data_IF_964230981091
#
_entry.id   IF_964230981091
#
_cell.length_a   1.000
_cell.length_b   1.000
_cell.length_c   1.000
_cell.angle_alpha   90.00
_cell.angle_beta   90.00
_cell.angle_gamma   90.00
#
_symmetry.space_group_name_H-M   'P 1'
#
loop_
_entity.id
_entity.type
_entity.pdbx_description
1 polymer ?
#
# COMPACT_ATOMS: atom_id res chain seq x y z
N UNK A 1 4.42 -19.04 -9.07
CA UNK A 1 3.01 -19.81 -8.75
C UNK A 1 1.50 -19.13 -9.29
N UNK A 2 0.54 -20.30 -9.55
CA UNK A 2 -0.38 -19.63 -10.00
C UNK A 2 -1.33 -18.84 -9.09
N UNK A 3 -1.05 -17.08 -8.46
CA UNK A 3 -1.90 -16.71 -8.25
C UNK A 3 -2.96 -16.73 -9.11
N UNK A 4 -4.16 -16.75 -8.23
CA UNK A 4 -5.41 -16.90 -9.14
C UNK A 4 -5.92 -15.62 -8.74
N UNK A 5 -6.38 -14.67 -9.48
CA UNK A 5 -7.08 -13.45 -9.77
C UNK A 5 -9.03 -13.60 -9.28
N UNK A 6 -9.14 -13.15 -8.38
CA UNK A 6 -10.33 -12.98 -7.73
C UNK A 6 -11.00 -11.73 -7.47
N UNK A 7 -10.56 -10.72 -8.41
CA UNK A 7 -11.09 -9.87 -8.80
C UNK A 7 -12.83 -10.42 -9.80
N UNK A 8 -13.76 -9.67 -9.32
CA UNK A 8 -14.93 -10.09 -9.94
C UNK A 8 -15.84 -8.84 -10.23
N UNK A 9 -16.90 -8.91 -11.62
CA UNK A 9 -18.04 -8.15 -11.94
C UNK A 9 -19.06 -8.38 -11.60
N UNK A 10 -19.35 -9.52 -10.47
CA UNK A 10 -20.55 -9.95 -9.88
C UNK A 10 -20.59 -10.48 -9.60
N UNK A 11 -22.07 -11.08 -8.67
CA UNK A 11 -22.39 -11.63 -7.31
C UNK A 11 -21.73 -13.34 -7.86
N UNK A 12 -22.34 -13.66 -9.12
CA UNK A 12 -21.82 -15.43 -9.57
C UNK A 12 -20.53 -15.29 -9.58
N UNK A 13 -20.12 -14.28 -10.00
CA UNK A 13 -18.11 -14.61 -9.98
C UNK A 13 -17.88 -14.64 -8.91
N UNK A 14 -18.11 -14.02 -8.00
CA UNK A 14 -18.00 -14.04 -6.23
C UNK A 14 -17.83 -15.46 -5.88
N UNK A 15 -19.41 -16.11 -6.19
CA UNK A 15 -19.10 -17.44 -6.07
C UNK A 15 -18.80 -18.29 -6.52
N UNK A 16 -18.15 -18.40 -7.66
CA UNK A 16 -17.77 -19.07 -8.73
C UNK A 16 -16.22 -18.94 -7.90
N UNK A 17 -15.53 -17.81 -7.27
CA UNK A 17 -14.32 -17.54 -6.77
C UNK A 17 -13.87 -18.02 -5.25
N UNK A 18 -15.22 -17.84 -4.74
CA UNK A 18 -15.45 -18.61 -3.25
C UNK A 18 -15.37 -20.54 -3.48
N UNK A 19 -15.95 -21.01 -4.42
CA UNK A 19 -15.79 -22.43 -4.38
C UNK A 19 -14.69 -22.62 -4.95
N UNK A 20 -13.88 -22.03 -5.43
CA UNK A 20 -12.73 -22.10 -6.61
C UNK A 20 -11.50 -22.21 -5.26
N UNK A 21 -11.39 -21.51 -4.39
CA UNK A 21 -10.71 -21.17 -3.26
C UNK A 21 -10.63 -22.48 -1.92
N UNK A 22 -12.43 -22.70 -1.73
CA UNK A 22 -12.70 -24.31 -1.14
C UNK A 22 -12.47 -25.77 -1.82
N UNK A 23 -12.35 -25.06 -3.01
CA UNK A 23 -11.68 -26.88 -3.60
C UNK A 23 -10.00 -26.79 -3.61
N UNK A 24 -9.80 -25.58 -3.36
CA UNK A 24 -8.23 -25.40 -3.68
C UNK A 24 -7.17 -25.85 -2.24
N UNK A 25 -8.28 -25.68 -1.16
CA UNK A 25 -8.11 -25.88 0.25
C UNK A 25 -8.41 -27.42 0.60
N UNK A 26 -9.42 -28.17 -0.07
CA UNK A 26 -9.36 -29.71 0.43
C UNK A 26 -8.50 -30.33 -0.45
N UNK A 27 -8.07 -30.07 -1.49
CA UNK A 27 -7.23 -30.61 -2.07
C UNK A 27 -5.75 -31.12 -1.42
N UNK A 28 -5.02 -32.43 -0.99
CA UNK A 28 -3.95 -32.34 -0.09
C UNK A 28 -2.48 -31.82 -1.30
N UNK A 29 -1.82 -31.37 -0.25
CA UNK A 29 -0.50 -31.18 -0.92
C UNK A 29 -0.10 -32.49 -2.12
N UNK A 30 0.22 -32.20 -2.83
CA UNK A 30 1.13 -33.21 -3.80
C UNK A 30 2.17 -33.20 -2.94
N UNK A 31 3.16 -34.53 -2.65
CA UNK A 31 4.54 -34.59 -2.71
C UNK A 31 4.89 -34.22 -0.85
N UNK A 32 4.05 -33.96 0.17
CA UNK A 32 4.54 -33.55 1.16
C UNK A 32 5.29 -32.40 1.33
N UNK A 33 5.27 -31.35 0.52
CA UNK A 33 5.76 -29.75 0.87
C UNK A 33 4.49 -29.49 1.02
N UNK A 34 5.16 -28.13 1.52
CA UNK A 34 3.61 -27.07 2.20
C UNK A 34 3.07 -26.67 0.89
N UNK A 35 1.57 -26.61 0.84
CA UNK A 35 1.25 -25.55 -0.03
C UNK A 35 0.69 -24.34 0.15
N UNK A 36 0.44 -23.60 -0.55
CA UNK A 36 0.08 -21.97 -0.42
C UNK A 36 -1.40 -21.71 -1.55
N UNK A 37 -2.02 -21.48 -0.98
CA UNK A 37 -3.28 -21.12 -1.74
C UNK A 37 -3.55 -19.42 -1.63
N UNK A 38 -2.82 -18.95 -2.90
CA UNK A 38 -2.90 -17.53 -3.09
C UNK A 38 -4.84 -17.44 -3.60
N UNK A 39 -4.90 -16.01 -2.71
CA UNK A 39 -6.68 -15.67 -3.07
C UNK A 39 -6.68 -14.06 -3.41
N UNK A 40 -6.07 -14.21 -4.60
CA UNK A 40 -5.33 -12.74 -5.41
C UNK A 40 -6.78 -11.92 -5.50
N UNK A 41 -6.68 -10.03 -5.09
CA UNK A 41 -7.70 -8.94 -5.53
C UNK A 41 -8.82 -9.55 -5.72
N UNK A 42 -8.96 -9.82 -4.15
CA UNK A 42 -10.51 -9.82 -3.86
C UNK A 42 -11.59 -8.96 -3.35
N UNK A 43 -12.20 -8.10 -4.54
CA UNK A 43 -12.56 -6.82 -4.56
C UNK A 43 -13.90 -7.10 -4.22
N UNK A 44 -14.60 -8.30 -3.44
CA UNK A 44 -15.57 -8.24 -3.28
C UNK A 44 -15.52 -8.71 -1.66
N UNK A 45 -14.80 -8.68 -0.72
CA UNK A 45 -14.63 -8.59 0.42
C UNK A 45 -15.14 -7.00 0.99
N UNK A 46 -14.78 -6.02 0.73
CA UNK A 46 -15.40 -4.69 0.71
C UNK A 46 -16.61 -4.12 0.45
N UNK A 47 -17.35 -3.01 0.32
CA UNK A 47 -18.39 -2.47 0.03
C UNK A 47 -18.78 -2.75 -1.25
N UNK A 48 -18.32 -3.01 -1.87
CA UNK A 48 -18.49 -3.31 -3.69
C UNK A 48 -20.12 -4.14 -3.78
N UNK A 49 -20.79 -3.78 -4.94
CA UNK A 49 -21.99 -4.26 -5.26
C UNK A 49 -22.13 -5.95 -5.55
N UNK A 50 -20.80 -6.14 -5.51
CA UNK A 50 -20.93 -8.05 -5.37
C UNK A 50 -20.59 -8.74 -4.27
N UNK A 51 -19.69 -7.84 -3.05
CA UNK A 51 -20.17 -8.00 -2.00
C UNK A 51 -21.17 -7.99 -0.83
N UNK A 52 -22.44 -7.37 -1.32
CA UNK A 52 -23.82 -7.01 -0.50
C UNK A 52 -24.89 -8.12 -1.04
N UNK A 53 -24.27 -8.93 -2.21
CA UNK A 53 -24.95 -10.54 -2.45
C UNK A 53 -25.32 -11.23 -1.03
N UNK A 54 -26.62 -11.24 -0.96
CA UNK A 54 -26.90 -12.45 0.42
C UNK A 54 -26.33 -13.12 0.44
N UNK A 55 -26.17 -14.31 -1.11
CA UNK A 55 -25.54 -15.27 -1.00
C UNK A 55 -23.92 -15.57 -0.81
N UNK A 56 -23.47 -14.40 -1.54
CA UNK A 56 -21.96 -14.38 -1.40
C UNK A 56 -21.59 -14.12 0.45
N UNK A 57 -22.33 -13.03 1.23
CA UNK A 57 -22.06 -12.87 2.45
C UNK A 57 -22.04 -14.36 3.15
N UNK A 58 -23.40 -14.94 2.79
CA UNK A 58 -24.04 -16.53 3.14
C UNK A 58 -22.83 -17.48 3.35
N UNK A 59 -22.16 -17.42 1.93
CA UNK A 59 -21.04 -18.04 1.32
C UNK A 59 -19.66 -17.50 2.06
N UNK A 60 -19.84 -16.84 2.00
CA UNK A 60 -18.26 -15.66 2.91
C UNK A 60 -17.99 -16.69 4.69
N UNK A 61 -19.30 -16.12 5.18
CA UNK A 61 -19.49 -16.90 6.76
C UNK A 61 -19.38 -18.39 6.43
N UNK A 62 -20.09 -19.13 5.39
CA UNK A 62 -19.83 -20.75 5.74
C UNK A 62 -18.24 -21.27 5.48
N UNK A 63 -17.57 -20.16 4.46
CA UNK A 63 -15.85 -20.61 4.60
C UNK A 63 -15.47 -20.21 5.82
N UNK A 64 -16.02 -18.76 6.48
CA UNK A 64 -15.17 -18.60 7.52
C UNK A 64 -15.13 -19.87 8.76
N UNK A 65 -16.34 -20.50 8.65
CA UNK A 65 -16.42 -21.54 9.88
C UNK A 65 -15.68 -22.74 9.19
N UNK A 66 -15.67 -22.85 7.51
CA UNK A 66 -14.73 -24.11 7.77
C UNK A 66 -13.44 -23.80 8.08
N UNK A 67 -12.92 -22.63 7.82
CA UNK A 67 -11.48 -22.18 7.68
C UNK A 67 -11.19 -21.83 9.33
N UNK A 68 -11.80 -22.21 10.26
CA UNK A 68 -11.67 -22.50 11.79
C UNK A 68 -11.36 -23.93 12.17
N UNK A 69 -12.21 -24.81 11.60
CA UNK A 69 -12.03 -26.04 11.88
C UNK A 69 -11.05 -26.73 10.81
N UNK A 70 -10.64 -26.13 10.33
CA UNK A 70 -9.21 -26.77 9.13
C UNK A 70 -8.01 -26.82 9.66
N UNK A 71 -7.25 -27.67 9.03
CA UNK A 71 -6.06 -28.35 9.59
C UNK A 71 -5.29 -27.86 8.82
N UNK A 72 -4.05 -26.79 9.56
CA UNK A 72 -3.18 -25.75 8.89
C UNK A 72 -1.70 -26.21 8.55
N UNK A 73 -1.78 -27.52 8.93
CA UNK A 73 -0.35 -28.41 8.91
C UNK A 73 0.71 -28.09 7.77
N UNK A 74 0.26 -28.39 6.65
CA UNK A 74 0.52 -28.18 5.54
C UNK A 74 0.18 -27.20 4.79
N UNK A 75 -0.97 -26.06 5.08
CA UNK A 75 -1.49 -25.70 3.54
C UNK A 75 -1.24 -24.14 4.45
N UNK A 76 -1.22 -23.10 3.67
CA UNK A 76 -1.35 -21.75 4.35
C UNK A 76 -2.22 -21.18 3.13
N UNK A 77 -3.10 -20.11 3.65
CA UNK A 77 -4.10 -19.01 3.22
C UNK A 77 -3.44 -17.70 2.79
N UNK A 78 -2.87 -17.51 1.93
CA UNK A 78 -2.96 -15.44 1.13
C UNK A 78 -3.88 -15.36 0.68
N UNK A 79 -4.66 -14.05 1.52
CA UNK A 79 -5.65 -13.53 0.94
C UNK A 79 -5.31 -12.07 0.67
N UNK A 80 -5.66 -11.69 -0.52
CA UNK A 80 -4.96 -9.91 -0.99
C UNK A 80 -6.14 -9.29 -1.22
N UNK A 81 -6.53 -7.96 -1.00
CA UNK A 81 -8.02 -7.25 -1.03
C UNK A 81 -7.21 -5.95 -1.17
N UNK A 82 -7.82 -5.28 -1.68
CA UNK A 82 -7.86 -3.59 -1.59
C UNK A 82 -8.52 -3.03 -0.67
N UNK A 83 -9.78 -3.35 -0.37
CA UNK A 83 -10.51 -3.14 0.25
C UNK A 83 -11.58 -3.71 1.22
N UNK A 84 -11.12 -4.01 2.47
CA UNK A 84 -12.17 -5.02 2.92
C UNK A 84 -12.90 -4.73 4.23
N UNK A 85 -14.72 -5.10 4.32
CA UNK A 85 -15.46 -4.36 5.98
C UNK A 85 -14.92 -5.52 7.20
N UNK A 86 -14.33 -4.82 7.80
CA UNK A 86 -14.06 -5.63 9.38
C UNK A 86 -15.31 -5.93 10.14
N UNK A 87 -16.41 -5.22 9.94
CA UNK A 87 -17.37 -5.76 10.77
C UNK A 87 -17.76 -7.54 10.02
N UNK A 88 -17.36 -7.71 8.83
CA UNK A 88 -18.24 -9.37 8.29
C UNK A 88 -17.24 -9.75 9.26
N UNK A 89 -18.08 -11.52 9.49
CA UNK A 89 -18.12 -12.74 10.01
C UNK A 89 -16.41 -12.96 9.20
N UNK A 90 -15.88 -13.11 8.04
CA UNK A 90 -14.75 -13.38 7.63
C UNK A 90 -13.53 -12.81 7.88
N UNK A 91 -13.87 -11.26 7.75
CA UNK A 91 -12.18 -10.71 8.62
C UNK A 91 -12.29 -11.05 9.81
N UNK A 92 -13.32 -10.94 10.62
CA UNK A 92 -12.83 -11.12 11.96
C UNK A 92 -12.26 -12.65 12.14
N UNK A 93 -12.79 -13.35 11.04
CA UNK A 93 -12.39 -15.16 11.78
C UNK A 93 -10.39 -15.48 11.08
N UNK A 94 -10.02 -14.40 9.86
CA UNK A 94 -8.96 -14.06 9.31
C UNK A 94 -8.14 -14.16 10.48
N UNK A 95 -8.56 -12.33 11.08
CA UNK A 95 -7.66 -11.73 12.28
C UNK A 95 -7.58 -13.08 13.89
N UNK A 96 -8.28 -13.89 13.56
CA UNK A 96 -8.12 -14.51 14.78
C UNK A 96 -7.42 -16.00 14.80
N UNK A 97 -7.61 -16.47 13.52
CA UNK A 97 -6.69 -17.59 13.15
C UNK A 97 -5.46 -17.27 11.97
N UNK A 98 -5.07 -15.80 11.98
CA UNK A 98 -4.31 -15.45 11.09
C UNK A 98 -3.53 -14.49 11.79
N UNK A 99 -2.27 -13.72 10.77
CA UNK A 99 -1.70 -12.60 10.67
C UNK A 99 -2.52 -11.65 9.61
N UNK A 100 -3.11 -10.05 10.03
CA UNK A 100 -3.68 -9.39 9.33
C UNK A 100 -2.79 -8.30 9.02
N UNK A 101 -2.30 -7.70 8.15
CA UNK A 101 -1.52 -6.64 7.91
C UNK A 101 -2.71 -6.09 6.52
N UNK A 102 -2.32 -4.51 7.03
CA UNK A 102 -2.87 -3.67 6.75
C UNK A 102 -2.04 -2.70 5.66
N UNK A 103 -2.03 -3.26 4.30
CA UNK A 103 -1.37 -1.96 3.46
C UNK A 103 -1.70 -0.73 3.09
N UNK A 104 -2.40 -0.05 3.74
CA UNK A 104 -3.37 1.19 3.28
C UNK A 104 -2.06 1.94 2.69
N UNK A 105 -2.58 2.79 1.95
CA UNK A 105 -1.80 4.10 1.05
C UNK A 105 -2.16 4.85 2.27
N UNK A 106 -0.75 6.17 1.87
CA UNK A 106 -1.05 7.20 2.51
C UNK A 106 -1.78 7.78 1.90
N UNK A 107 -2.94 8.96 2.36
CA UNK A 107 -4.11 9.63 1.96
C UNK A 107 -3.48 10.96 2.62
N UNK A 108 -3.12 12.39 1.55
CA UNK A 108 -3.44 13.56 2.05
C UNK A 108 -4.57 14.15 3.18
N UNK A 109 -5.68 13.84 3.06
CA UNK A 109 -6.88 13.89 3.80
C UNK A 109 -6.91 13.17 5.35
N UNK A 110 -5.65 12.21 5.39
CA UNK A 110 -5.41 11.66 6.83
C UNK A 110 -4.49 12.78 7.69
N UNK A 111 -4.96 13.64 8.77
CA UNK A 111 -3.84 14.28 9.51
C UNK A 111 -2.58 13.91 9.92
N UNK A 112 -2.75 12.24 10.21
CA UNK A 112 -1.15 11.77 10.55
C UNK A 112 -1.04 11.39 9.55
N UNK A 113 -0.81 11.31 8.41
CA UNK A 113 0.09 10.86 7.01
C UNK A 113 1.43 11.07 6.94
N UNK A 114 1.64 12.34 7.33
CA UNK A 114 3.10 13.14 7.94
C UNK A 114 3.89 11.99 8.20
N UNK A 115 3.27 11.75 9.81
CA UNK A 115 3.49 11.19 10.96
C UNK A 115 4.15 9.66 10.37
N UNK A 116 2.89 9.14 9.73
CA UNK A 116 3.20 7.73 8.95
C UNK A 116 4.16 7.60 8.12
N UNK A 117 4.22 8.59 7.32
CA UNK A 117 5.33 8.58 6.01
C UNK A 117 6.71 8.31 6.72
N UNK A 118 6.75 9.61 7.62
CA UNK A 118 8.75 9.88 8.41
C UNK A 118 8.63 8.51 9.23
N UNK A 119 7.87 7.93 10.14
CA UNK A 119 7.68 6.27 10.67
C UNK A 119 8.21 5.41 9.09
N UNK A 120 7.68 5.54 8.77
CA UNK A 120 7.71 4.29 7.70
C UNK A 120 9.32 4.29 6.77
N UNK A 121 9.80 5.42 6.64
CA UNK A 121 11.20 6.07 6.18
C UNK A 121 12.00 6.11 7.10
N UNK A 122 11.75 6.07 8.49
CA UNK A 122 12.23 5.84 8.98
C UNK A 122 12.75 4.07 9.46
N UNK A 123 12.25 3.49 9.58
CA UNK A 123 12.25 2.01 9.47
C UNK A 123 12.53 1.33 8.32
N UNK A 124 12.51 1.95 7.48
CA UNK A 124 13.59 1.31 6.19
C UNK A 124 14.86 1.99 6.37
N UNK A 125 15.08 3.13 6.52
CA UNK A 125 16.82 3.40 6.73
C UNK A 125 17.09 2.71 7.98
N UNK A 126 16.67 2.46 9.05
CA UNK A 126 17.10 1.48 9.85
C UNK A 126 17.44 0.32 9.23
N UNK A 127 16.52 -0.79 8.57
CA UNK A 127 17.13 -1.43 7.74
C UNK A 127 18.09 -1.85 7.06
N UNK A 128 18.35 -0.24 6.17
CA UNK A 128 19.62 -0.13 5.72
C UNK A 128 21.11 0.41 6.21
N UNK A 129 20.91 0.23 7.59
CA UNK A 129 21.86 0.67 8.56
C UNK A 129 21.85 2.06 8.28
N UNK A 130 21.22 3.36 7.56
CA UNK A 130 21.04 4.33 7.82
C UNK A 130 20.61 5.36 9.10
N UNK A 131 21.06 6.27 8.99
CA UNK A 131 20.44 7.73 9.91
C UNK A 131 20.26 8.62 9.01
N UNK A 132 18.77 9.13 9.58
CA UNK A 132 18.59 10.66 8.73
C UNK A 132 18.35 11.95 10.11
N UNK A 133 18.90 13.31 9.56
CA UNK A 133 18.50 14.03 10.13
C UNK A 133 17.13 14.45 10.37
N UNK A 134 16.34 15.37 11.30
CA UNK A 134 14.95 15.61 11.81
C UNK A 134 14.48 16.35 10.30
N UNK A 135 15.31 17.48 10.29
CA UNK A 135 14.81 18.41 8.88
C UNK A 135 15.09 17.74 7.71
N UNK A 136 16.23 16.67 7.48
CA UNK A 136 16.10 15.60 6.21
C UNK A 136 14.86 14.70 5.65
N UNK A 137 14.20 14.31 7.34
CA UNK A 137 13.60 13.52 7.12
C UNK A 137 11.91 14.38 6.57
N UNK A 138 11.93 15.84 7.03
CA UNK A 138 10.84 16.16 6.89
C UNK A 138 10.70 16.83 5.27
N UNK A 139 11.82 17.18 4.96
CA UNK A 139 12.10 18.02 3.10
C UNK A 139 11.42 16.58 2.79
N UNK A 140 12.30 15.38 3.03
CA UNK A 140 12.13 14.55 1.92
C UNK A 140 10.52 13.56 1.94
N UNK A 141 9.57 13.60 3.26
CA UNK A 141 8.53 13.66 3.21
C UNK A 141 7.75 14.46 2.17
N UNK A 142 8.46 15.99 2.64
CA UNK A 142 7.49 17.27 2.12
C UNK A 142 7.89 16.96 0.68
N UNK A 143 8.47 16.52 0.11
CA UNK A 143 9.29 16.66 -1.18
C UNK A 143 8.16 15.15 -2.36
N UNK A 144 7.57 14.61 -1.49
CA UNK A 144 7.17 13.39 -2.01
C UNK A 144 5.45 13.05 -1.79
N UNK A 145 5.01 13.79 -0.86
CA UNK A 145 3.60 13.84 -0.47
C UNK A 145 3.23 12.61 0.27
N UNK A 146 1.84 12.06 -0.22
CA UNK A 146 1.39 10.93 0.26
C UNK A 146 1.57 9.46 -0.39
N UNK A 147 2.98 9.36 -1.47
CA UNK A 147 3.26 8.13 -1.67
C UNK A 147 4.09 7.11 -1.13
N UNK A 148 3.44 6.61 -0.25
CA UNK A 148 4.68 4.90 -0.03
C UNK A 148 5.40 4.17 -0.92
N UNK A 149 5.23 4.26 -1.69
CA UNK A 149 5.46 3.52 -2.88
C UNK A 149 6.84 4.43 -3.42
N UNK A 150 6.61 5.72 -3.73
CA UNK A 150 7.69 6.67 -4.13
C UNK A 150 8.87 7.17 -2.68
N UNK A 151 8.20 7.65 -1.75
CA UNK A 151 8.83 7.45 -0.15
C UNK A 151 9.83 6.29 -0.42
N UNK A 152 9.23 5.10 -0.19
CA UNK A 152 10.85 3.73 -0.18
C UNK A 152 11.29 3.92 -1.50
N UNK A 153 11.06 4.40 -2.84
CA UNK A 153 12.51 3.99 -3.39
C UNK A 153 12.90 5.46 -3.12
N UNK A 154 12.44 6.48 -3.31
CA UNK A 154 13.74 7.65 -2.39
C UNK A 154 14.30 7.66 -1.38
N UNK A 155 14.13 7.21 -0.37
CA UNK A 155 15.10 5.94 0.98
C UNK A 155 15.98 5.29 0.42
N UNK A 156 15.72 4.45 -0.66
CA UNK A 156 16.37 3.71 -1.23
C UNK A 156 17.72 3.96 -1.65
N UNK A 157 17.32 4.90 -2.97
CA UNK A 157 18.00 5.47 -3.73
C UNK A 157 18.82 6.97 -2.47
N UNK A 158 18.89 7.85 -1.45
CA UNK A 158 19.60 8.07 -0.57
C UNK A 158 20.23 7.61 -0.04
N UNK A 159 20.27 5.99 0.25
CA UNK A 159 20.82 5.53 1.04
C UNK A 159 22.14 4.50 -0.24
N UNK A 160 21.78 4.52 -1.15
CA UNK A 160 22.87 4.14 -2.46
C UNK A 160 23.45 5.46 -2.28
N UNK A 161 23.20 6.71 -2.41
CA UNK A 161 23.50 8.17 -2.68
C UNK A 161 24.66 8.57 -1.69
N UNK A 162 24.30 8.05 -0.66
CA UNK A 162 25.28 8.85 0.56
C UNK A 162 26.69 7.89 0.96
N UNK A 163 26.19 6.18 0.38
CA UNK A 163 26.65 5.51 0.23
C UNK A 163 27.74 4.96 1.42
N UNK A 164 28.78 5.18 2.31
CA UNK A 164 29.30 4.74 3.54
C UNK A 164 28.82 5.37 4.29
N UNK A 165 28.42 6.43 4.06
CA UNK A 165 28.23 7.40 5.24
C UNK A 165 26.61 6.90 5.84
N UNK A 166 26.87 6.92 7.19
CA UNK A 166 25.77 6.48 8.13
C UNK A 166 25.06 7.36 8.30
N UNK A 167 24.78 8.50 8.02
CA UNK A 167 23.47 9.47 8.35
C UNK A 167 23.79 10.58 6.78
N UNK A 168 22.34 10.79 6.57
CA UNK A 168 21.22 11.68 5.49
C UNK A 168 21.24 12.83 6.24
N UNK A 169 21.93 13.85 5.41
CA UNK A 169 21.63 15.42 5.50
C UNK A 169 20.50 16.00 4.74
N UNK A 170 20.29 17.32 5.17
CA UNK A 170 19.72 17.95 4.62
C UNK A 170 20.11 18.77 2.56
N UNK A 171 20.89 18.65 2.45
CA UNK A 171 21.75 18.17 1.66
C UNK A 171 21.31 17.66 0.36
N UNK A 172 21.47 16.26 1.23
CA UNK A 172 21.74 15.17 0.39
C UNK A 172 20.08 14.96 -0.53
N UNK A 173 18.94 15.16 0.50
CA UNK A 173 18.08 15.15 -0.13
C UNK A 173 17.99 16.32 -1.16
N UNK A 174 17.92 16.98 -1.11
CA UNK A 174 17.93 18.47 -2.12
C UNK A 174 18.99 17.66 -3.45
N UNK A 175 19.67 17.18 -2.86
CA UNK A 175 20.75 16.49 -4.96
C UNK A 175 20.07 15.57 -5.06
N UNK A 176 19.55 14.67 -4.38
CA UNK A 176 18.89 13.21 -5.01
C UNK A 176 17.35 13.21 -5.32
N UNK A 177 16.75 13.86 -4.07
CA UNK A 177 15.26 13.98 -4.66
C UNK A 177 14.64 14.69 -5.20
N UNK A 178 13.72 14.17 -5.96
CA UNK A 178 13.20 14.72 -7.82
C UNK A 178 11.44 15.31 -6.28
N UNK A 179 11.12 16.50 -6.45
CA UNK A 179 9.61 17.01 -6.04
C UNK A 179 8.18 16.16 -6.88
N UNK A 180 7.63 15.33 -6.26
CA UNK A 180 6.56 14.90 -7.05
C UNK A 180 5.56 15.86 -7.56
N UNK A 181 4.59 16.21 -8.33
CA UNK A 181 4.09 17.10 -9.35
C UNK A 181 2.79 17.64 -8.03
N UNK A 182 2.32 16.60 -7.00
CA UNK A 182 1.66 16.84 -6.08
C UNK A 182 2.13 17.87 -5.05
N UNK A 183 3.73 17.44 -4.71
CA UNK A 183 4.13 17.96 -3.61
C UNK A 183 4.51 19.49 -4.00
N UNK A 184 4.78 19.49 -5.82
CA UNK A 184 4.55 20.96 -6.05
C UNK A 184 3.71 21.73 -6.28
N UNK A 185 2.70 21.31 -6.62
CA UNK A 185 1.36 21.74 -6.67
C UNK A 185 1.11 22.74 -5.27
N UNK A 186 1.01 21.61 -3.78
CA UNK A 186 1.40 22.24 -2.61
C UNK A 186 2.04 23.20 -2.58
N UNK A 187 3.37 23.15 -2.59
CA UNK A 187 4.56 24.12 -2.76
C UNK A 187 3.76 25.33 -3.35
N UNK A 188 3.21 25.74 -4.49
CA UNK A 188 2.58 26.49 -5.42
C UNK A 188 1.55 27.24 -4.20
N UNK A 189 0.45 26.56 -3.89
CA UNK A 189 -0.40 26.81 -2.50
C UNK A 189 0.03 27.68 -1.61
N UNK A 190 0.96 26.66 -1.12
CA UNK A 190 1.56 27.57 0.48
C UNK A 190 2.50 28.96 0.11
N UNK A 191 3.09 29.25 -1.17
CA UNK A 191 2.98 30.17 -1.46
C UNK A 191 2.80 31.04 -1.36
N UNK A 192 1.68 30.90 -2.36
CA UNK A 192 0.78 32.14 -2.91
C UNK A 192 -0.59 32.29 -1.28
N UNK A 193 -0.17 31.12 -0.32
CA UNK A 193 -1.28 31.46 1.25
C UNK A 193 -0.29 32.47 1.77
N UNK A 194 1.15 32.30 1.61
CA UNK A 194 1.78 33.15 2.42
C UNK A 194 2.73 34.35 1.81
N UNK A 195 2.02 35.06 0.14
CA UNK A 195 1.70 36.18 -0.07
C UNK A 195 3.52 36.33 -0.44
N UNK A 196 4.12 35.37 -0.87
CA UNK A 196 5.52 35.42 -0.77
C UNK A 196 5.74 35.37 -2.52
N UNK A 197 5.34 36.44 -3.48
CA UNK A 197 5.80 36.95 -4.69
C UNK A 197 6.86 35.88 -5.46
N UNK A 198 8.13 36.28 -5.22
CA UNK A 198 9.21 35.44 -5.88
C UNK A 198 9.13 34.17 -5.69
N UNK A 199 8.70 33.72 -4.27
CA UNK A 199 8.55 32.05 -4.47
C UNK A 199 7.50 31.29 -5.59
N UNK A 200 6.30 32.19 -5.20
CA UNK A 200 5.19 31.34 -6.08
C UNK A 200 5.27 31.97 -7.25
N UNK A 201 6.30 32.94 -8.15
CA UNK A 201 7.14 32.68 -9.23
C UNK A 201 7.83 31.80 -9.82
N UNK A 202 8.69 31.26 -9.02
CA UNK A 202 9.68 30.69 -9.19
C UNK A 202 9.22 28.77 -9.43
N UNK A 203 8.13 28.59 -8.64
CA UNK A 203 6.78 27.26 -8.15
C UNK A 203 6.24 27.09 -9.61
N UNK A 204 5.90 28.26 -10.53
CA UNK A 204 4.99 28.85 -11.52
C UNK A 204 6.01 28.47 -12.85
N UNK A 205 6.93 28.67 -12.74
CA UNK A 205 7.91 28.91 -13.79
C UNK A 205 8.17 27.31 -13.64
N UNK A 206 8.57 26.66 -12.49
CA UNK A 206 9.15 25.07 -13.16
C UNK A 206 8.11 24.57 -13.18
N UNK A 207 6.66 24.50 -13.05
CA UNK A 207 5.35 24.62 -13.41
C UNK A 207 5.28 24.13 -15.33
N UNK A 208 4.83 25.66 -15.56
CA UNK A 208 4.97 25.71 -16.80
C UNK A 208 6.31 25.14 -17.75
N UNK A 209 7.31 24.99 -17.07
CA UNK A 209 7.91 24.04 -18.08
C UNK A 209 7.67 22.91 -18.15
N UNK A 210 7.60 22.16 -17.31
CA UNK A 210 6.94 20.64 -17.30
C UNK A 210 5.84 20.19 -18.12
N UNK A 211 5.00 21.30 -18.19
CA UNK A 211 3.99 20.72 -18.90
C UNK A 211 4.35 21.26 -20.92
N UNK A 212 5.16 22.35 -20.93
CA UNK A 212 5.47 21.77 -22.25
C UNK A 212 6.16 20.64 -22.52
N UNK A 213 6.83 20.05 -21.94
CA UNK A 213 7.59 18.90 -21.91
C UNK A 213 6.49 17.72 -22.30
N UNK A 214 5.37 17.70 -21.55
CA UNK A 214 4.66 16.50 -20.93
C UNK A 214 3.70 16.53 -22.46
N UNK A 215 3.62 17.03 -23.82
CA UNK A 215 2.80 17.65 -25.05
C UNK A 215 3.08 16.35 -25.97
N UNK A 216 3.65 15.44 -25.42
CA UNK A 216 3.80 14.00 -26.63
C UNK A 216 3.33 12.75 -26.04
#
# INVERSE_FOLDING_TARGET
>A
MPGRDAAVNNSGEALKALRKIREALQTLPFFGSSKVVWFQNCNFLGDERAASAQAVTESLADLAQELKEFSWENVRLLVSAGKVDKRKTFYKTLEKIGTVENHGGLSIDDRDWVSQAEAAALRQLHSLGKKISGEALSELVASIGPNVRQLNNEVEKLALYVGDRAEIEVSDVTAAVTRNKQARAFALGDALGDRDLPRVLRCLDEELWEMKFDSR
#
